data_IF_502016005970
#
_entry.id   IF_502016005970
#
_cell.length_a   1.000
_cell.length_b   1.000
_cell.length_c   1.000
_cell.angle_alpha   90.00
_cell.angle_beta   90.00
_cell.angle_gamma   90.00
#
_symmetry.space_group_name_H-M   'P 1'
#
loop_
_entity.id
_entity.type
_entity.pdbx_description
1 polymer ?
#
# COMPACT_ATOMS: atom_id res chain seq x y z
N UNK A 1 -166.29 65.57 21.44
CA UNK A 1 -165.61 65.12 22.65
C UNK A 1 -165.24 63.74 22.59
N UNK A 2 -163.69 63.66 22.18
CA UNK A 2 -162.69 62.09 22.55
C UNK A 2 -162.31 61.89 21.28
N UNK A 3 -160.14 61.48 21.11
CA UNK A 3 -160.13 60.95 20.36
C UNK A 3 -159.28 59.78 21.06
N UNK A 4 -159.27 58.72 19.71
CA UNK A 4 -158.62 57.69 20.18
C UNK A 4 -157.53 57.45 20.21
N UNK A 5 -156.63 57.13 20.88
CA UNK A 5 -155.24 57.21 21.35
C UNK A 5 -154.50 55.72 20.55
N UNK A 6 -153.39 55.77 19.54
CA UNK A 6 -152.11 54.49 19.12
C UNK A 6 -151.19 54.79 20.22
N UNK A 7 -150.92 55.57 21.15
CA UNK A 7 -149.94 55.16 22.27
C UNK A 7 -149.26 54.12 22.84
N UNK A 8 -150.04 52.74 22.94
CA UNK A 8 -148.99 52.03 23.86
C UNK A 8 -148.10 50.82 22.45
N UNK A 9 -148.47 50.83 21.43
CA UNK A 9 -147.86 50.66 20.27
C UNK A 9 -146.58 51.32 19.88
N UNK A 10 -146.69 52.46 19.80
CA UNK A 10 -145.34 52.85 19.78
C UNK A 10 -144.16 53.01 20.67
N UNK A 11 -144.96 52.77 21.96
CA UNK A 11 -143.84 52.79 23.04
C UNK A 11 -143.07 51.40 23.62
N UNK A 12 -143.81 50.03 23.22
CA UNK A 12 -143.49 48.80 22.77
C UNK A 12 -142.33 48.88 21.92
N UNK A 13 -142.92 49.46 20.15
CA UNK A 13 -141.58 48.87 19.30
C UNK A 13 -140.64 49.67 19.71
N UNK A 14 -140.63 51.01 20.41
CA UNK A 14 -139.33 52.03 20.56
C UNK A 14 -138.46 51.06 21.60
N UNK A 15 -139.43 50.71 22.58
CA UNK A 15 -138.40 49.44 23.68
C UNK A 15 -137.63 48.26 22.95
N UNK A 16 -138.57 47.85 22.15
CA UNK A 16 -137.61 46.82 21.32
C UNK A 16 -136.98 47.38 20.87
N UNK A 17 -137.15 48.65 19.80
CA UNK A 17 -135.95 48.70 18.96
C UNK A 17 -134.51 48.89 19.80
N UNK A 18 -134.97 49.41 21.77
CA UNK A 18 -133.83 49.77 21.74
C UNK A 18 -133.23 48.67 22.33
N UNK A 19 -133.94 47.64 23.17
CA UNK A 19 -133.48 46.28 23.54
C UNK A 19 -132.74 45.66 22.25
N UNK A 20 -133.00 45.95 21.17
CA UNK A 20 -132.87 45.06 19.83
C UNK A 20 -131.68 45.99 19.44
N UNK A 21 -131.50 47.16 19.41
CA UNK A 21 -129.60 47.78 19.41
C UNK A 21 -128.61 47.46 20.17
N UNK A 22 -129.19 47.88 21.58
CA UNK A 22 -128.70 47.14 22.84
C UNK A 22 -127.97 45.61 22.80
N UNK A 23 -129.00 44.95 22.08
CA UNK A 23 -128.63 43.55 21.89
C UNK A 23 -127.55 43.42 20.53
N UNK A 24 -127.40 43.98 19.98
CA UNK A 24 -126.83 44.28 18.50
C UNK A 24 -125.17 44.66 18.58
N UNK A 25 -125.68 45.82 19.40
CA UNK A 25 -124.08 46.30 20.31
C UNK A 25 -123.31 45.62 21.31
N UNK A 26 -124.31 44.52 22.28
CA UNK A 26 -123.49 43.79 22.78
C UNK A 26 -123.02 42.42 22.06
N UNK A 27 -123.90 42.02 20.93
CA UNK A 27 -123.82 41.05 19.98
C UNK A 27 -122.30 41.80 19.00
N UNK A 28 -122.12 43.44 18.56
CA UNK A 28 -121.01 43.48 18.03
C UNK A 28 -119.75 43.27 19.07
N UNK A 29 -120.13 43.97 20.42
CA UNK A 29 -118.73 44.15 20.99
C UNK A 29 -118.39 42.35 21.50
N UNK A 30 -118.78 41.65 21.52
CA UNK A 30 -118.76 40.10 21.71
C UNK A 30 -118.13 39.73 20.43
N UNK A 31 -118.45 39.95 19.32
CA UNK A 31 -117.92 39.32 18.00
C UNK A 31 -116.31 40.21 17.94
N UNK A 32 -115.91 41.31 18.63
CA UNK A 32 -114.42 42.32 18.55
C UNK A 32 -114.21 41.24 19.36
N UNK A 33 -114.78 41.48 20.96
CA UNK A 33 -113.85 40.84 21.89
C UNK A 33 -113.60 39.59 21.43
N UNK A 34 -114.30 38.88 20.82
CA UNK A 34 -114.28 37.13 20.45
C UNK A 34 -112.92 36.97 19.03
N UNK A 35 -113.18 38.29 18.47
CA UNK A 35 -112.01 37.97 17.53
C UNK A 35 -110.73 38.87 18.08
N UNK A 36 -110.28 39.36 18.83
CA UNK A 36 -109.60 40.18 19.94
C UNK A 36 -108.58 38.38 20.64
N UNK A 37 -109.64 37.61 20.83
CA UNK A 37 -109.22 36.85 22.14
C UNK A 37 -108.37 35.79 21.11
N UNK A 38 -109.22 35.51 19.90
CA UNK A 38 -108.62 34.11 18.99
C UNK A 38 -107.55 35.26 18.27
N UNK A 39 -106.90 36.32 18.14
CA UNK A 39 -105.93 36.81 17.41
C UNK A 39 -104.94 36.59 18.76
N UNK A 40 -104.92 36.98 19.90
CA UNK A 40 -104.23 37.09 20.78
C UNK A 40 -103.50 35.04 21.37
N UNK A 41 -104.82 34.14 21.36
CA UNK A 41 -104.78 32.96 21.39
C UNK A 41 -103.77 32.56 19.98
N UNK A 42 -103.83 32.98 18.95
CA UNK A 42 -103.25 32.75 18.03
C UNK A 42 -101.56 32.97 18.47
N UNK A 43 -101.82 34.41 18.40
CA UNK A 43 -100.17 34.99 18.94
C UNK A 43 -99.92 34.01 20.09
N UNK A 44 -100.27 33.87 21.19
CA UNK A 44 -99.85 33.14 22.31
C UNK A 44 -99.36 31.46 21.89
N UNK A 45 -100.03 31.18 20.77
CA UNK A 45 -99.69 29.45 20.47
C UNK A 45 -98.15 29.78 19.73
N UNK A 46 -98.36 30.96 18.56
CA UNK A 46 -97.36 31.43 17.97
C UNK A 46 -96.11 31.42 18.93
N UNK A 47 -96.15 32.50 19.78
CA UNK A 47 -94.90 32.90 20.47
C UNK A 47 -94.40 31.34 21.68
N UNK A 48 -95.24 30.53 21.91
CA UNK A 48 -95.24 29.34 22.64
C UNK A 48 -94.18 28.20 21.99
N UNK A 49 -94.67 27.86 20.80
CA UNK A 49 -93.79 27.23 19.92
C UNK A 49 -92.66 28.01 19.40
N UNK A 50 -92.34 29.15 19.24
CA UNK A 50 -91.13 29.82 18.86
C UNK A 50 -89.88 29.67 20.08
N UNK A 51 -91.09 29.92 21.33
CA UNK A 51 -89.91 29.48 22.43
C UNK A 51 -89.25 27.84 22.69
N UNK A 52 -90.26 26.77 22.39
CA UNK A 52 -90.18 25.82 22.10
C UNK A 52 -88.99 25.48 21.19
N UNK A 53 -88.80 26.44 19.97
CA UNK A 53 -87.87 26.01 19.14
C UNK A 53 -86.19 26.62 19.60
N UNK A 54 -86.72 27.89 20.43
CA UNK A 54 -85.59 28.24 20.60
C UNK A 54 -84.88 27.57 21.60
N UNK A 55 -86.26 26.77 22.55
CA UNK A 55 -85.41 25.95 23.49
C UNK A 55 -84.44 24.75 23.20
N UNK A 56 -84.95 24.32 22.26
CA UNK A 56 -84.05 23.08 21.37
C UNK A 56 -83.20 23.30 20.75
N UNK A 57 -82.89 24.20 20.06
CA UNK A 57 -81.83 25.18 19.30
C UNK A 57 -80.67 25.48 20.14
N UNK A 58 -81.59 26.28 21.33
CA UNK A 58 -80.21 26.17 22.35
C UNK A 58 -79.44 25.04 23.10
N UNK A 59 -80.28 23.76 23.23
CA UNK A 59 -79.87 22.58 23.65
C UNK A 59 -79.53 22.04 22.65
N UNK A 60 -79.08 22.00 21.83
CA UNK A 60 -78.46 21.64 20.39
C UNK A 60 -77.17 22.53 20.52
N UNK A 61 -77.10 23.35 20.50
CA UNK A 61 -75.54 24.16 21.09
C UNK A 61 -75.21 24.13 22.10
N UNK A 62 -75.82 24.30 22.89
CA UNK A 62 -74.87 23.72 24.13
C UNK A 62 -74.05 21.89 23.83
N UNK A 63 -74.70 21.45 23.61
CA UNK A 63 -74.41 19.58 23.28
C UNK A 63 -73.23 20.14 22.36
N UNK A 64 -73.44 20.93 20.84
CA UNK A 64 -72.08 20.99 20.21
C UNK A 64 -71.13 21.51 21.03
N UNK A 65 -71.07 22.58 21.88
CA UNK A 65 -69.88 23.54 22.61
C UNK A 65 -69.54 22.48 23.63
N UNK A 66 -70.47 21.67 24.19
CA UNK A 66 -69.63 20.40 24.78
C UNK A 66 -68.82 19.83 24.15
N UNK A 67 -68.85 19.54 22.44
CA UNK A 67 -68.45 18.35 22.10
C UNK A 67 -66.69 19.31 21.68
N UNK A 68 -67.08 20.22 21.47
CA UNK A 68 -66.00 21.10 20.58
C UNK A 68 -65.33 21.26 21.89
N UNK A 69 -65.84 21.65 23.06
CA UNK A 69 -64.92 21.85 24.26
C UNK A 69 -63.68 20.65 24.37
N UNK A 70 -64.63 18.79 24.38
CA UNK A 70 -63.79 17.90 24.31
C UNK A 70 -63.00 17.80 23.36
N UNK A 71 -62.93 18.01 22.25
CA UNK A 71 -62.18 17.96 20.87
C UNK A 71 -61.16 19.35 21.15
N UNK A 72 -61.85 20.57 21.61
CA UNK A 72 -60.37 21.09 21.64
C UNK A 72 -59.49 20.65 22.95
N UNK A 73 -59.78 20.30 23.92
CA UNK A 73 -59.17 19.59 24.94
C UNK A 73 -58.16 18.77 24.33
N UNK A 74 -58.42 17.74 23.65
CA UNK A 74 -58.18 15.81 23.33
C UNK A 74 -56.63 16.77 22.36
N UNK A 75 -57.03 17.89 21.54
CA UNK A 75 -56.37 18.20 20.71
C UNK A 75 -55.09 18.97 21.02
N UNK A 76 -55.45 20.12 22.55
CA UNK A 76 -54.29 20.22 23.15
C UNK A 76 -53.30 19.26 23.71
N UNK A 77 -53.86 18.12 24.44
CA UNK A 77 -52.88 17.02 24.78
C UNK A 77 -52.06 16.57 23.47
N UNK A 78 -52.75 16.40 22.68
CA UNK A 78 -52.00 15.82 21.35
C UNK A 78 -50.66 16.75 20.91
N UNK A 79 -51.20 17.99 21.35
CA UNK A 79 -49.99 18.95 20.36
C UNK A 79 -48.85 19.48 21.24
N UNK A 80 -49.37 19.05 22.41
CA UNK A 80 -48.24 19.12 23.90
C UNK A 80 -47.27 17.52 23.93
N UNK A 81 -47.97 16.81 23.36
CA UNK A 81 -47.35 15.24 23.29
C UNK A 81 -46.07 15.36 21.94
N UNK A 82 -46.79 16.27 20.85
CA UNK A 82 -46.16 16.50 19.70
C UNK A 82 -44.71 17.23 20.17
N UNK A 83 -44.96 18.00 20.69
CA UNK A 83 -44.13 19.13 20.84
C UNK A 83 -42.84 18.81 22.16
N UNK A 84 -43.12 17.42 22.68
CA UNK A 84 -42.26 16.94 24.18
C UNK A 84 -41.51 15.83 22.95
N UNK A 85 -42.11 15.34 21.83
CA UNK A 85 -41.58 14.07 20.78
C UNK A 85 -40.49 15.11 20.06
N UNK A 86 -40.60 16.49 19.66
CA UNK A 86 -40.15 16.99 18.90
C UNK A 86 -39.11 17.56 19.39
N UNK A 87 -39.32 17.86 20.87
CA UNK A 87 -37.98 18.26 21.64
C UNK A 87 -37.20 17.12 21.90
N UNK A 88 -37.08 16.03 22.26
CA UNK A 88 -36.54 14.71 21.95
C UNK A 88 -35.89 14.58 21.13
N UNK A 89 -36.29 14.69 19.93
CA UNK A 89 -35.93 14.39 18.77
C UNK A 89 -34.43 15.62 17.81
N UNK A 90 -34.55 16.31 18.40
CA UNK A 90 -33.92 17.38 19.00
C UNK A 90 -32.61 17.00 19.83
N UNK A 91 -32.90 16.72 20.85
CA UNK A 91 -31.29 16.42 21.57
C UNK A 91 -31.12 14.82 21.13
N UNK A 92 -31.47 14.04 20.51
CA UNK A 92 -31.28 12.68 19.79
C UNK A 92 -30.17 13.10 18.30
N UNK A 93 -30.60 13.95 17.65
CA UNK A 93 -29.74 14.65 16.48
C UNK A 93 -28.55 15.61 17.33
N UNK A 94 -28.91 15.63 18.19
CA UNK A 94 -27.36 16.92 18.73
C UNK A 94 -26.77 15.74 19.55
N UNK A 95 -27.45 15.00 19.90
CA UNK A 95 -26.03 13.69 20.45
C UNK A 95 -25.58 12.80 19.38
N UNK A 96 -26.12 12.66 18.11
CA UNK A 96 -25.66 11.57 17.07
C UNK A 96 -24.29 12.50 16.43
N UNK A 97 -25.08 14.02 16.38
CA UNK A 97 -23.94 14.69 15.62
C UNK A 97 -22.57 14.84 15.96
N UNK A 98 -22.70 14.76 17.57
CA UNK A 98 -21.73 14.86 18.59
C UNK A 98 -20.97 14.02 18.13
N UNK A 99 -21.59 12.62 18.06
CA UNK A 99 -20.81 11.38 18.04
C UNK A 99 -20.38 11.08 16.36
N UNK A 100 -20.87 11.93 15.74
CA UNK A 100 -20.76 11.60 14.22
C UNK A 100 -18.85 11.91 14.22
N UNK A 101 -18.71 13.85 14.53
CA UNK A 101 -18.06 14.73 14.51
C UNK A 101 -17.09 13.89 14.92
N UNK A 102 -17.13 13.23 16.39
CA UNK A 102 -15.99 12.52 17.14
C UNK A 102 -15.41 11.02 16.06
N UNK A 103 -16.28 10.26 15.48
CA UNK A 103 -15.68 9.08 14.91
C UNK A 103 -15.23 10.02 13.69
N UNK A 104 -15.59 11.38 12.72
CA UNK A 104 -14.91 11.58 11.56
C UNK A 104 -13.11 12.28 12.16
N UNK A 105 -13.07 12.52 13.27
CA UNK A 105 -11.75 12.98 13.40
C UNK A 105 -10.90 11.93 14.01
N UNK A 106 -11.18 11.17 14.40
CA UNK A 106 -10.74 9.20 14.74
C UNK A 106 -10.53 9.06 13.58
N UNK A 107 -11.26 9.15 12.10
CA UNK A 107 -11.31 7.99 10.89
C UNK A 107 -9.77 8.92 10.32
N UNK A 108 -9.95 10.26 10.22
CA UNK A 108 -8.81 11.26 10.06
C UNK A 108 -7.55 10.71 10.43
N UNK A 109 -7.37 10.58 11.89
CA UNK A 109 -6.46 10.37 12.64
C UNK A 109 -6.01 8.99 11.93
N UNK A 110 -6.54 7.98 12.55
CA UNK A 110 -6.54 6.88 11.73
C UNK A 110 -5.75 6.41 10.73
N UNK A 111 -5.94 7.61 9.64
CA UNK A 111 -5.95 7.67 8.02
C UNK A 111 -4.53 8.07 8.04
N UNK A 112 -4.13 9.07 8.75
CA UNK A 112 -2.77 9.93 8.55
C UNK A 112 -1.76 8.71 9.36
N UNK A 113 -2.41 8.11 10.35
CA UNK A 113 -1.37 6.82 11.18
C UNK A 113 -0.70 6.00 10.12
N UNK A 114 -1.92 5.29 9.57
CA UNK A 114 -1.79 4.08 8.20
C UNK A 114 -0.72 4.39 7.39
N UNK A 115 -0.89 6.50 7.08
CA UNK A 115 -0.23 6.45 5.62
C UNK A 115 1.35 6.41 6.11
N UNK A 116 1.56 6.42 7.64
CA UNK A 116 2.92 6.62 8.21
C UNK A 116 3.39 5.71 8.47
N UNK A 117 3.08 4.81 8.83
CA UNK A 117 3.01 3.29 8.74
C UNK A 117 3.99 2.51 7.51
N UNK A 118 2.99 2.98 6.05
CA UNK A 118 2.68 2.73 4.74
C UNK A 118 4.32 3.05 4.18
N UNK A 119 4.52 4.56 4.47
CA UNK A 119 5.89 4.96 4.20
C UNK A 119 7.35 4.30 5.00
N UNK A 120 6.95 4.34 6.02
CA UNK A 120 8.25 3.33 6.97
C UNK A 120 7.98 2.29 6.74
N UNK A 121 7.01 1.26 6.39
CA UNK A 121 7.28 0.23 5.78
C UNK A 121 8.27 0.04 4.67
N UNK A 122 7.77 1.20 3.39
CA UNK A 122 8.83 1.10 2.24
C UNK A 122 9.90 1.34 2.19
N UNK A 123 10.46 2.57 3.60
CA UNK A 123 11.79 2.47 3.56
C UNK A 123 12.58 1.57 4.01
N UNK A 124 11.97 0.53 5.19
CA UNK A 124 12.54 -0.26 5.56
C UNK A 124 13.06 -1.69 4.79
N UNK A 125 12.15 -1.48 3.60
CA UNK A 125 11.71 -2.64 2.35
C UNK A 125 13.21 -2.16 1.76
N UNK A 126 13.07 -0.76 1.55
CA UNK A 126 14.19 -0.29 0.63
C UNK A 126 15.37 -0.57 1.26
N UNK A 127 15.75 -0.19 2.42
CA UNK A 127 16.82 0.23 3.57
C UNK A 127 17.51 -1.29 3.53
N UNK A 128 16.72 -2.50 4.02
CA UNK A 128 17.16 -3.88 3.74
C UNK A 128 17.13 -4.07 2.59
N UNK A 129 16.38 -4.05 1.39
CA UNK A 129 16.96 -4.58 0.50
C UNK A 129 18.84 -3.78 0.00
N UNK A 130 18.68 -3.20 0.06
CA UNK A 130 20.26 -2.31 0.16
C UNK A 130 21.27 -3.07 1.12
N UNK A 131 21.13 -3.44 2.25
CA UNK A 131 21.77 -4.16 3.04
C UNK A 131 22.00 -5.03 2.18
N UNK A 132 20.88 -6.50 2.10
CA UNK A 132 21.22 -7.56 1.69
C UNK A 132 21.90 -7.52 0.54
N UNK A 133 21.65 -6.66 -0.25
CA UNK A 133 22.85 -6.95 -1.57
C UNK A 133 24.12 -6.51 -1.27
N UNK A 134 24.54 -5.67 -0.06
CA UNK A 134 25.95 -4.97 0.37
C UNK A 134 26.52 -6.60 0.93
N UNK A 135 25.56 -7.15 1.42
CA UNK A 135 26.29 -8.29 2.09
C UNK A 135 26.29 -9.72 1.08
N UNK A 136 25.36 -9.56 0.27
CA UNK A 136 25.47 -11.03 -0.39
C UNK A 136 26.48 -10.93 -1.53
N UNK A 137 26.96 -9.32 -1.72
CA UNK A 137 28.00 -9.53 -2.80
C UNK A 137 29.23 -10.53 -2.37
N UNK A 138 30.02 -10.48 -1.09
CA UNK A 138 30.43 -11.22 -0.61
C UNK A 138 30.11 -12.60 -0.50
N UNK A 139 29.04 -13.29 -1.24
CA UNK A 139 29.08 -14.45 -1.95
C UNK A 139 29.73 -14.74 -2.75
N UNK A 140 29.83 -13.42 -3.83
CA UNK A 140 30.22 -13.83 -5.56
C UNK A 140 29.38 -15.53 -6.09
N UNK A 141 27.80 -15.09 -5.94
CA UNK A 141 26.84 -15.61 -6.85
C UNK A 141 27.17 -15.39 -8.28
N UNK A 142 27.41 -16.32 -8.90
CA UNK A 142 27.12 -15.89 -10.21
C UNK A 142 27.98 -14.43 -11.22
N UNK A 143 26.87 -14.16 -11.66
CA UNK A 143 28.06 -12.57 -12.19
C UNK A 143 28.25 -11.74 -11.36
N UNK A 144 28.08 -11.75 -9.83
CA UNK A 144 28.66 -11.13 -8.58
C UNK A 144 30.26 -10.78 -8.51
N UNK A 145 30.68 -12.06 -9.08
CA UNK A 145 32.17 -12.26 -9.00
C UNK A 145 32.51 -10.75 -9.70
N UNK A 146 32.54 -10.55 -10.97
CA UNK A 146 33.15 -9.57 -11.65
C UNK A 146 33.09 -8.22 -10.66
N UNK A 147 32.24 -8.28 -10.20
CA UNK A 147 32.45 -6.34 -8.77
C UNK A 147 33.71 -6.70 -8.45
N UNK A 148 34.23 -7.70 -7.98
CA UNK A 148 35.71 -8.09 -7.40
C UNK A 148 37.19 -7.88 -8.25
N UNK A 149 36.49 -7.47 -9.33
CA UNK A 149 37.85 -7.24 -10.67
C UNK A 149 38.13 -5.76 -10.72
N UNK A 150 38.79 -4.99 -9.89
CA UNK A 150 39.18 -3.61 -9.78
C UNK A 150 40.22 -2.96 -10.09
N UNK A 151 40.46 -3.11 -11.17
CA UNK A 151 41.91 -3.10 -12.07
C UNK A 151 42.01 -1.43 -11.81
N UNK A 152 41.12 -0.39 -11.71
CA UNK A 152 41.22 1.19 -11.40
C UNK A 152 41.35 1.57 -9.80
N UNK A 153 41.27 0.59 -9.02
CA UNK A 153 41.69 0.45 -7.51
C UNK A 153 42.85 1.70 -7.21
N UNK A 154 42.98 2.47 -6.36
CA UNK A 154 44.14 3.16 -6.18
C UNK A 154 45.31 2.59 -5.76
N UNK A 155 44.33 1.94 -4.61
CA UNK A 155 45.76 1.00 -4.05
C UNK A 155 46.38 -0.87 -4.61
N UNK A 156 46.01 -0.76 -5.86
CA UNK A 156 45.89 -2.07 -6.94
C UNK A 156 47.11 -1.39 -7.78
N UNK A 157 46.49 -0.20 -8.02
CA UNK A 157 47.69 0.68 -9.06
C UNK A 157 48.66 0.85 -8.78
N UNK A 158 48.79 1.45 -7.21
CA UNK A 158 49.93 1.30 -6.39
C UNK A 158 50.84 0.26 -6.52
N UNK A 159 50.62 -0.56 -5.62
CA UNK A 159 51.51 -1.84 -5.40
C UNK A 159 51.59 -2.24 -6.91
N UNK A 160 50.95 -2.46 -7.88
CA UNK A 160 51.69 -2.60 -9.51
C UNK A 160 52.59 -2.27 -9.84
N UNK A 161 52.48 -0.87 -9.36
CA UNK A 161 53.76 0.36 -9.81
C UNK A 161 54.58 0.31 -9.09
N UNK A 162 54.89 -0.17 -8.26
CA UNK A 162 55.94 -0.70 -7.23
C UNK A 162 56.40 -1.76 -7.56
N UNK A 163 55.94 -3.00 -7.75
CA UNK A 163 55.94 -4.18 -8.30
C UNK A 163 57.10 -4.52 -9.89
N UNK A 164 56.55 -3.68 -10.59
CA UNK A 164 56.85 -3.78 -11.77
C UNK A 164 58.17 -2.32 -12.31
N UNK A 165 57.28 -1.02 -11.65
CA UNK A 165 57.74 0.20 -12.41
C UNK A 165 57.08 0.44 -13.17
N UNK A 166 55.83 0.03 -14.04
CA UNK A 166 55.15 0.25 -14.88
C UNK A 166 55.88 -0.77 -16.16
N UNK A 167 54.89 -0.61 -17.23
CA UNK A 167 54.98 -1.25 -18.78
C UNK A 167 55.90 -0.05 -19.38
N UNK A 168 57.56 -0.38 -19.50
CA UNK A 168 57.88 0.91 -19.89
C UNK A 168 58.17 0.59 -21.60
N UNK A 169 57.79 -0.66 -22.04
CA UNK A 169 57.85 -0.84 -23.35
C UNK A 169 56.87 -1.76 -23.72
N UNK A 170 55.58 -1.38 -24.28
CA UNK A 170 54.20 -2.15 -24.89
C UNK A 170 54.39 -2.87 -25.81
N UNK A 171 55.85 -2.70 -26.61
CA UNK A 171 55.87 -3.75 -27.71
C UNK A 171 57.30 -5.03 -27.34
N UNK A 172 57.76 -4.63 -26.07
CA UNK A 172 58.59 -5.54 -25.31
C UNK A 172 57.73 -6.92 -24.35
N UNK A 173 57.66 -7.71 -25.24
CA UNK A 173 56.93 -8.82 -24.86
C UNK A 173 57.22 -9.95 -23.76
N UNK A 174 58.96 -9.70 -23.47
CA UNK A 174 59.63 -10.01 -22.69
C UNK A 174 59.56 -9.15 -21.22
N UNK A 175 59.80 -7.94 -21.68
CA UNK A 175 59.16 -7.05 -20.10
C UNK A 175 57.79 -7.30 -19.37
N UNK A 176 57.02 -7.85 -20.59
CA UNK A 176 55.50 -8.36 -20.16
C UNK A 176 55.16 -9.41 -19.17
N UNK A 177 56.28 -10.72 -19.86
CA UNK A 177 56.12 -11.69 -19.37
C UNK A 177 56.86 -11.74 -17.20
N UNK A 178 58.21 -11.16 -18.15
CA UNK A 178 58.76 -10.50 -16.90
C UNK A 178 58.30 -10.35 -15.48
N UNK A 179 57.47 -9.13 -15.82
CA UNK A 179 56.82 -8.27 -14.42
C UNK A 179 55.71 -9.18 -14.12
N UNK A 180 54.57 -9.74 -15.47
CA UNK A 180 53.75 -11.02 -14.97
C UNK A 180 54.22 -11.70 -13.98
N UNK A 181 55.35 -11.98 -13.95
CA UNK A 181 55.90 -13.15 -12.66
C UNK A 181 56.02 -12.05 -11.30
N UNK A 182 56.34 -10.76 -11.90
CA UNK A 182 57.11 -10.31 -10.59
C UNK A 182 55.55 -9.92 -9.82
N UNK A 183 54.25 -9.43 -10.95
CA UNK A 183 52.94 -9.80 -10.16
C UNK A 183 52.37 -11.30 -9.48
N UNK A 184 52.44 -12.18 -9.86
CA UNK A 184 52.66 -13.58 -9.46
C UNK A 184 53.19 -13.72 -7.78
N UNK A 185 54.42 -13.58 -8.23
CA UNK A 185 55.31 -13.46 -7.19
C UNK A 185 55.05 -12.62 -5.49
N UNK A 186 54.70 -10.88 -6.27
CA UNK A 186 54.43 -10.43 -4.98
C UNK A 186 52.89 -11.16 -4.59
N UNK A 187 51.89 -11.84 -4.95
CA UNK A 187 51.12 -12.17 -4.75
C UNK A 187 51.30 -13.04 -3.73
N UNK A 188 51.91 -14.36 -4.27
CA UNK A 188 52.65 -15.63 -3.21
C UNK A 188 53.64 -15.33 -2.33
N UNK A 189 53.86 -13.96 -2.53
CA UNK A 189 55.18 -13.58 -1.09
C UNK A 189 54.35 -12.69 -0.09
N UNK A 190 53.34 -11.68 -0.19
CA UNK A 190 52.99 -11.32 0.37
C UNK A 190 51.19 -11.23 0.97
N UNK A 191 50.50 -12.17 0.13
CA UNK A 191 49.70 -12.75 0.82
C UNK A 191 49.67 -13.87 1.21
N UNK A 192 49.13 -14.56 2.50
CA UNK A 192 49.00 -15.57 3.44
C UNK A 192 47.83 -16.32 3.04
N UNK A 193 47.88 -17.51 2.85
CA UNK A 193 46.50 -18.46 2.73
C UNK A 193 45.70 -18.58 3.91
N UNK A 194 44.43 -18.00 4.03
CA UNK A 194 43.46 -18.12 5.13
C UNK A 194 42.27 -18.71 4.49
N UNK A 195 41.68 -19.35 5.04
CA UNK A 195 40.51 -20.00 4.65
C UNK A 195 39.09 -18.79 5.04
N UNK A 196 38.51 -18.91 4.49
CA UNK A 196 37.61 -18.00 4.53
C UNK A 196 36.31 -18.14 5.72
N UNK A 197 35.69 -16.80 6.44
CA UNK A 197 34.79 -17.37 7.96
C UNK A 197 33.62 -17.59 7.41
N UNK A 198 32.85 -18.25 7.53
CA UNK A 198 31.19 -18.66 7.28
C UNK A 198 30.60 -17.01 7.25
N UNK A 199 29.80 -16.35 6.33
CA UNK A 199 29.10 -15.19 6.47
C UNK A 199 27.39 -15.59 6.24
N UNK A 200 27.02 -14.98 6.60
CA UNK A 200 25.61 -14.82 6.19
C UNK A 200 25.09 -14.74 4.54
N UNK A 201 24.09 -15.38 4.32
CA UNK A 201 23.01 -15.14 3.20
C UNK A 201 22.22 -14.83 3.63
N UNK A 202 22.08 -13.27 3.74
CA UNK A 202 20.63 -12.84 3.91
C UNK A 202 19.35 -13.07 2.81
N UNK A 203 18.31 -13.17 3.44
CA UNK A 203 17.26 -14.30 2.87
C UNK A 203 16.45 -12.62 2.21
N UNK A 204 15.76 -12.95 1.46
CA UNK A 204 14.91 -11.83 1.08
C UNK A 204 13.52 -11.90 2.13
N UNK A 205 12.68 -10.73 2.31
CA UNK A 205 12.04 -11.00 3.23
C UNK A 205 10.70 -11.90 3.62
N UNK A 206 11.05 -12.75 4.04
CA UNK A 206 9.97 -14.00 4.43
C UNK A 206 10.67 -15.51 4.02
N UNK A 207 12.01 -14.80 3.57
CA UNK A 207 12.85 -16.03 3.00
C UNK A 207 13.62 -16.94 4.22
N UNK A 208 14.38 -17.68 3.61
CA UNK A 208 15.55 -18.68 4.49
C UNK A 208 16.69 -18.04 4.26
N UNK A 209 17.33 -18.21 5.94
CA UNK A 209 18.52 -17.91 6.09
C UNK A 209 19.31 -18.79 6.05
N UNK A 210 20.75 -18.60 5.87
CA UNK A 210 21.79 -19.86 5.83
C UNK A 210 23.10 -19.27 6.21
N UNK A 211 24.13 -20.02 6.06
CA UNK A 211 25.61 -19.96 6.24
C UNK A 211 26.44 -20.40 4.76
N UNK A 212 26.79 -19.50 4.67
CA UNK A 212 27.76 -19.99 3.71
C UNK A 212 29.70 -19.75 4.14
N UNK A 213 30.45 -20.99 4.04
CA UNK A 213 32.38 -20.77 4.18
C UNK A 213 32.73 -20.00 2.84
N UNK A 214 32.40 -19.03 2.23
CA UNK A 214 32.57 -18.16 1.47
C UNK A 214 32.66 -16.42 1.69
N UNK A 215 34.06 -15.42 1.44
CA UNK A 215 33.96 -14.33 1.54
C UNK A 215 34.93 -13.88 0.32
N UNK A 216 33.87 -13.36 -0.63
CA UNK A 216 34.88 -12.37 -1.81
C UNK A 216 35.37 -11.36 -0.96
N UNK A 217 37.12 -11.18 -1.42
CA UNK A 217 37.35 -9.94 -0.87
C UNK A 217 37.89 -9.04 -2.15
N UNK A 218 38.10 -7.40 -1.99
CA UNK A 218 38.53 -6.68 -3.06
C UNK A 218 39.59 -6.93 -2.53
N UNK A 219 40.56 -6.64 -4.02
CA UNK A 219 41.75 -6.51 -4.19
C UNK A 219 42.44 -5.62 -2.87
N UNK A 220 42.12 -4.45 -2.71
CA UNK A 220 42.40 -3.54 -1.84
C UNK A 220 42.48 -3.92 -0.32
N UNK A 221 41.32 -5.26 0.41
CA UNK A 221 41.74 -5.76 1.27
C UNK A 221 42.41 -6.96 1.14
N UNK A 222 42.41 -7.34 0.41
CA UNK A 222 43.35 -8.30 0.09
C UNK A 222 44.50 -8.21 0.45
N UNK A 223 45.22 -6.88 -0.08
CA UNK A 223 46.54 -6.01 -0.29
C UNK A 223 46.83 -5.49 1.23
N UNK A 224 45.60 -4.61 1.54
CA UNK A 224 45.66 -4.19 3.13
C UNK A 224 45.93 -4.91 4.36
N UNK A 225 45.22 -6.29 4.57
CA UNK A 225 45.25 -7.74 4.81
C UNK A 225 46.21 -8.63 5.00
N UNK A 226 46.80 -9.05 3.66
CA UNK A 226 47.77 -10.21 3.25
C UNK A 226 47.10 -10.93 3.97
N UNK A 227 46.21 -11.05 3.80
CA UNK A 227 45.58 -12.99 3.02
C UNK A 227 44.59 -12.81 2.76
N UNK A 228 44.24 -14.03 2.37
CA UNK A 228 42.67 -14.56 1.35
C UNK A 228 43.19 -15.76 0.47
N UNK A 229 42.22 -16.70 0.76
CA UNK A 229 42.39 -17.80 0.00
C UNK A 229 42.34 -17.79 -1.50
N UNK A 230 41.72 -18.68 -2.58
CA UNK A 230 42.34 -19.24 -4.00
C UNK A 230 41.44 -17.88 -4.79
N UNK A 231 40.33 -17.34 -4.62
CA UNK A 231 39.68 -16.07 -5.26
C UNK A 231 40.05 -15.20 -4.98
N UNK A 232 40.58 -14.41 -3.89
CA UNK A 232 41.03 -13.20 -3.55
C UNK A 232 42.55 -13.34 -4.36
N UNK A 233 43.04 -14.08 -4.03
CA UNK A 233 44.20 -14.03 -5.00
C UNK A 233 44.70 -14.19 -6.30
N UNK A 234 43.18 -14.74 -7.00
CA UNK A 234 43.36 -14.52 -8.30
C UNK A 234 42.58 -13.75 -8.53
N UNK A 235 41.88 -12.53 -7.90
CA UNK A 235 41.00 -11.56 -8.64
C UNK A 235 42.05 -10.55 -8.21
N UNK A 236 42.88 -10.55 -6.89
CA UNK A 236 43.59 -9.88 -6.74
C UNK A 236 44.96 -9.47 -7.95
N UNK A 237 45.12 -10.66 -8.12
CA UNK A 237 46.42 -10.76 -9.33
C UNK A 237 45.50 -10.38 -11.02
N UNK A 238 44.67 -10.90 -10.86
CA UNK A 238 43.83 -11.02 -12.35
C UNK A 238 43.38 -9.22 -12.20
N UNK A 239 43.23 -8.37 -11.28
CA UNK A 239 42.92 -7.13 -11.44
C UNK A 239 44.56 -6.02 -11.39
N UNK A 240 45.66 -6.77 -10.99
CA UNK A 240 46.73 -6.28 -11.15
C UNK A 240 47.20 -6.52 -12.66
N UNK A 241 47.13 -7.73 -13.04
CA UNK A 241 47.47 -7.26 -14.52
C UNK A 241 46.40 -6.47 -15.01
N UNK A 242 45.52 -6.88 -15.00
CA UNK A 242 44.77 -6.02 -16.06
C UNK A 242 44.87 -4.11 -15.60
N UNK A 243 45.65 -3.83 -14.15
CA UNK A 243 45.60 -2.48 -14.25
C UNK A 243 47.29 -2.36 -14.75
N UNK A 244 48.14 -2.97 -14.82
CA UNK A 244 49.29 -3.04 -15.31
C UNK A 244 49.06 -3.08 -17.14
N UNK A 245 48.37 -3.32 -17.60
CA UNK A 245 47.90 -3.75 -19.11
C UNK A 245 47.11 -2.46 -19.70
N UNK A 246 46.78 -1.51 -18.52
CA UNK A 246 45.57 -0.83 -18.96
C UNK A 246 44.41 -1.04 -19.85
N UNK A 247 43.89 -2.26 -19.03
CA UNK A 247 42.59 -3.15 -19.78
C UNK A 247 42.78 -3.37 -21.09
N UNK A 248 44.00 -3.26 -21.94
CA UNK A 248 43.94 -3.52 -23.09
C UNK A 248 43.66 -5.51 -23.80
N UNK A 249 44.02 -6.14 -22.46
CA UNK A 249 43.92 -7.69 -22.71
C UNK A 249 43.61 -8.06 -21.92
N UNK A 250 42.51 -9.47 -22.97
CA UNK A 250 41.64 -10.12 -22.01
C UNK A 250 42.12 -10.94 -21.08
N UNK A 251 42.00 -10.77 -19.70
CA UNK A 251 42.20 -11.35 -18.77
C UNK A 251 41.15 -12.05 -17.47
N UNK A 252 40.97 -13.22 -17.49
CA UNK A 252 40.40 -14.59 -17.14
C UNK A 252 40.38 -14.98 -15.37
N UNK A 253 39.74 -14.59 -14.52
CA UNK A 253 39.37 -15.28 -13.67
C UNK A 253 39.09 -16.90 -13.60
N UNK A 254 39.51 -18.08 -13.67
CA UNK A 254 38.77 -19.39 -13.98
C UNK A 254 39.08 -20.16 -13.00
N UNK A 255 37.70 -20.73 -12.90
CA UNK A 255 37.28 -21.66 -11.35
C UNK A 255 37.41 -23.43 -11.99
N UNK A 256 38.15 -24.19 -11.37
CA UNK A 256 37.74 -25.54 -10.95
C UNK A 256 37.01 -26.38 -10.35
N UNK A 257 36.62 -26.76 -10.31
CA UNK A 257 35.56 -27.42 -9.37
C UNK A 257 35.57 -28.97 -9.60
N UNK A 258 35.83 -29.76 -8.38
CA UNK A 258 35.54 -31.36 -8.04
C UNK A 258 34.55 -31.90 -7.51
N UNK A 259 34.69 -32.95 -6.92
CA UNK A 259 33.21 -33.81 -5.79
C UNK A 259 33.59 -33.18 -4.39
N UNK A 260 34.56 -32.50 -4.33
CA UNK A 260 34.81 -32.12 -2.68
C UNK A 260 35.16 -30.71 -2.82
N UNK A 261 35.90 -30.25 -3.52
CA UNK A 261 36.63 -28.71 -3.63
C UNK A 261 36.40 -28.08 -4.78
N UNK A 262 36.28 -26.42 -4.96
CA UNK A 262 36.52 -25.81 -5.49
C UNK A 262 37.94 -24.89 -5.69
N UNK A 263 38.68 -24.54 -6.44
CA UNK A 263 39.62 -23.33 -6.91
C UNK A 263 39.45 -22.39 -7.70
N UNK A 264 40.40 -21.51 -7.63
CA UNK A 264 40.54 -20.40 -8.67
C UNK A 264 41.64 -20.34 -9.06
N UNK A 265 42.12 -19.56 -10.55
CA UNK A 265 43.39 -19.28 -10.76
C UNK A 265 43.09 -17.98 -11.41
N UNK A 266 44.46 -17.54 -12.09
CA UNK A 266 44.04 -16.89 -13.21
C UNK A 266 44.44 -17.37 -14.81
N UNK A 267 43.69 -17.00 -16.11
CA UNK A 267 43.68 -17.43 -17.16
C UNK A 267 43.87 -16.35 -18.21
N UNK A 268 45.26 -16.39 -19.61
CA UNK A 268 45.05 -15.17 -19.86
C UNK A 268 45.82 -15.81 -21.38
N UNK A 269 44.19 -15.18 -22.31
CA UNK A 269 44.65 -15.92 -23.26
C UNK A 269 45.62 -14.80 -24.12
N UNK A 270 46.32 -16.14 -25.14
CA UNK A 270 47.92 -15.48 -26.18
C UNK A 270 47.63 -15.83 -27.08
N UNK A 271 47.59 -14.45 -28.25
CA UNK A 271 47.26 -15.27 -29.40
C UNK A 271 48.05 -16.27 -30.54
N UNK A 272 47.68 -16.85 -31.60
CA UNK A 272 47.41 -18.34 -31.77
C UNK A 272 47.21 -19.63 -31.17
N UNK A 273 46.18 -19.44 -30.04
CA UNK A 273 45.48 -20.36 -29.87
C UNK A 273 46.09 -20.71 -28.06
N UNK A 274 46.96 -19.70 -27.72
CA UNK A 274 47.56 -20.51 -26.62
C UNK A 274 47.14 -19.41 -25.46
N UNK A 275 47.51 -20.14 -24.28
CA UNK A 275 47.06 -19.48 -22.76
C UNK A 275 48.37 -19.79 -21.45
N UNK A 276 47.69 -18.81 -20.81
CA UNK A 276 49.13 -18.97 -19.98
C UNK A 276 47.91 -18.54 -18.48
N UNK A 277 48.35 -19.98 -17.22
CA UNK A 277 47.83 -19.91 -16.02
C UNK A 277 48.55 -19.90 -14.80
N UNK A 278 48.05 -18.40 -14.52
CA UNK A 278 48.63 -18.32 -12.92
C UNK A 278 47.92 -18.63 -11.84
N UNK A 279 48.40 -19.35 -10.86
CA UNK A 279 47.87 -19.57 -9.88
C UNK A 279 48.66 -19.69 -8.19
N UNK A 280 48.62 -18.71 -8.05
CA UNK A 280 49.05 -17.93 -6.63
C UNK A 280 49.09 -18.79 -5.15
N UNK A 281 47.70 -19.15 -5.27
CA UNK A 281 47.14 -19.98 -4.35
C UNK A 281 47.70 -21.39 -4.58
N UNK A 282 47.49 -22.03 -5.71
CA UNK A 282 48.17 -23.46 -5.92
C UNK A 282 49.85 -23.72 -5.98
N UNK A 283 50.66 -22.08 -6.37
CA UNK A 283 51.86 -21.86 -6.39
C UNK A 283 51.92 -22.40 -7.73
N UNK A 284 51.22 -22.83 -8.96
CA UNK A 284 51.37 -23.12 -10.32
C UNK A 284 51.49 -22.10 -11.05
N UNK A 285 52.44 -22.22 -12.49
CA UNK A 285 52.04 -20.99 -13.45
C UNK A 285 53.01 -21.87 -14.33
N UNK A 286 51.94 -21.66 -15.56
CA UNK A 286 52.29 -21.92 -16.82
C UNK A 286 53.67 -21.50 -17.51
N UNK A 287 54.93 -22.39 -17.37
CA UNK A 287 56.25 -22.10 -17.54
C UNK A 287 56.82 -22.39 -19.08
N UNK A 288 57.62 -21.27 -19.54
CA UNK A 288 57.96 -21.17 -20.52
C UNK A 288 59.56 -22.49 -20.27
N UNK A 289 60.10 -22.20 -21.48
CA UNK A 289 61.82 -23.46 -21.65
C UNK A 289 62.51 -22.91 -20.53
N UNK A 290 62.60 -21.51 -20.53
CA UNK A 290 63.78 -20.89 -19.42
C UNK A 290 63.06 -21.22 -17.64
N UNK A 291 61.88 -21.71 -17.21
CA UNK A 291 61.54 -21.63 -16.17
C UNK A 291 60.56 -20.42 -15.88
N UNK A 292 60.71 -19.12 -16.30
CA UNK A 292 59.75 -17.94 -16.10
C UNK A 292 58.09 -18.37 -16.68
N UNK A 293 57.65 -17.27 -16.39
CA UNK A 293 55.60 -17.76 -16.81
C UNK A 293 55.64 -17.44 -18.57
N UNK A 294 55.11 -18.39 -19.17
CA UNK A 294 55.23 -18.07 -20.97
C UNK A 294 53.88 -19.07 -21.24
N UNK A 295 53.84 -18.94 -22.20
CA UNK A 295 52.04 -19.93 -22.88
C UNK A 295 52.17 -21.09 -23.79
N UNK A 296 51.47 -21.52 -23.66
CA UNK A 296 51.46 -22.86 -24.44
C UNK A 296 50.10 -22.93 -25.16
N UNK A 297 49.93 -23.84 -26.35
CA UNK A 297 48.39 -24.59 -26.64
C UNK A 297 47.48 -24.24 -25.47
N UNK A 298 46.07 -24.37 -25.71
CA UNK A 298 45.10 -24.15 -24.60
C UNK A 298 44.73 -25.58 -24.03
N UNK A 299 44.91 -26.34 -24.93
CA UNK A 299 44.75 -28.15 -24.66
C UNK A 299 46.28 -28.23 -23.54
N UNK A 300 47.06 -28.27 -23.66
CA UNK A 300 48.26 -28.52 -23.06
C UNK A 300 48.37 -27.93 -21.52
N UNK A 301 48.29 -25.93 -21.70
CA UNK A 301 47.83 -25.26 -20.43
C UNK A 301 47.13 -26.15 -19.65
N UNK A 302 46.13 -25.85 -19.62
CA UNK A 302 44.65 -26.86 -19.11
C UNK A 302 44.84 -27.95 -18.71
N UNK A 303 45.47 -29.01 -19.63
CA UNK A 303 45.96 -30.44 -19.22
C UNK A 303 46.79 -30.28 -18.29
N UNK A 304 48.24 -29.73 -18.30
CA UNK A 304 48.93 -29.25 -16.99
C UNK A 304 48.58 -28.81 -15.59
N UNK A 305 47.96 -27.63 -15.79
CA UNK A 305 47.37 -27.35 -14.76
C UNK A 305 45.86 -28.44 -13.64
N UNK A 306 45.37 -28.87 -14.65
CA UNK A 306 44.60 -29.85 -14.21
C UNK A 306 45.10 -31.07 -13.45
N UNK A 307 46.43 -31.50 -14.02
CA UNK A 307 47.33 -32.72 -14.34
C UNK A 307 47.86 -32.34 -12.65
N UNK A 308 48.41 -31.51 -12.38
CA UNK A 308 48.58 -30.55 -10.95
C UNK A 308 47.57 -31.02 -10.05
N UNK A 309 46.93 -30.20 -10.16
CA UNK A 309 45.68 -30.73 -8.72
C UNK A 309 45.28 -32.06 -8.87
N UNK A 310 45.39 -33.06 -9.80
CA UNK A 310 45.06 -34.35 -9.83
C UNK A 310 45.92 -34.68 -9.03
N UNK A 311 47.65 -34.87 -8.68
CA UNK A 311 48.36 -35.27 -8.29
C UNK A 311 48.25 -34.19 -6.53
N UNK A 312 47.77 -33.44 -6.62
CA UNK A 312 47.78 -33.01 -4.96
C UNK A 312 46.21 -33.43 -4.57
N UNK A 313 45.63 -34.37 -5.40
CA UNK A 313 44.46 -34.80 -4.79
C UNK A 313 42.76 -34.86 -5.39
N UNK A 314 42.59 -34.03 -6.35
CA UNK A 314 42.05 -34.02 -6.77
C UNK A 314 41.62 -34.24 -7.89
N UNK A 315 41.61 -35.77 -8.62
CA UNK A 315 41.28 -36.54 -9.96
C UNK A 315 40.22 -35.79 -10.92
N UNK A 316 38.97 -35.87 -10.16
CA UNK A 316 38.13 -35.19 -11.16
C UNK A 316 37.76 -33.71 -11.21
N UNK A 317 39.13 -32.83 -10.73
CA UNK A 317 38.91 -31.49 -11.19
C UNK A 317 38.52 -30.82 -12.75
N UNK A 318 37.89 -29.77 -12.76
CA UNK A 318 37.15 -29.88 -14.46
C UNK A 318 36.56 -28.20 -14.41
N UNK A 319 37.51 -27.36 -14.98
CA UNK A 319 36.90 -26.10 -15.46
C UNK A 319 35.43 -26.29 -15.49
N UNK A 320 34.50 -25.04 -14.65
CA UNK A 320 33.00 -25.02 -15.01
C UNK A 320 32.69 -23.57 -14.86
N UNK A 321 33.84 -22.46 -14.14
CA UNK A 321 33.30 -20.81 -14.62
C UNK A 321 34.50 -19.98 -15.20
N UNK A 322 34.28 -19.57 -16.04
CA UNK A 322 34.93 -18.47 -16.31
C UNK A 322 34.58 -17.17 -16.10
N UNK A 323 34.85 -16.07 -15.59
CA UNK A 323 34.81 -14.71 -15.38
C UNK A 323 35.83 -13.54 -15.51
N UNK A 324 35.15 -12.48 -15.78
CA UNK A 324 36.61 -10.91 -15.48
C UNK A 324 35.15 -9.92 -15.55
N UNK A 325 35.83 -8.54 -15.68
CA UNK A 325 35.64 -7.51 -15.79
C UNK A 325 34.06 -7.11 -16.66
N UNK A 326 33.57 -8.02 -17.55
CA UNK A 326 32.82 -7.92 -18.33
C UNK A 326 32.01 -9.14 -18.95
N UNK A 327 32.84 -10.14 -18.31
CA UNK A 327 32.59 -11.72 -18.82
C UNK A 327 31.92 -12.42 -17.77
N UNK A 328 30.97 -13.56 -18.02
CA UNK A 328 30.76 -14.65 -16.65
C UNK A 328 30.75 -15.48 -17.66
N UNK A 329 30.84 -16.80 -17.53
CA UNK A 329 30.51 -18.26 -18.20
C UNK A 329 30.43 -19.43 -17.29
N UNK A 330 29.56 -20.27 -17.83
CA UNK A 330 29.94 -21.44 -16.80
C UNK A 330 29.93 -22.71 -18.01
N UNK A 331 30.94 -23.78 -17.92
CA UNK A 331 31.26 -24.69 -19.17
C UNK A 331 30.98 -26.09 -18.21
N UNK A 332 30.24 -27.25 -18.92
CA UNK A 332 29.75 -28.11 -18.78
C UNK A 332 30.59 -29.01 -19.05
N UNK A 333 32.11 -28.76 -19.01
CA UNK A 333 32.73 -29.59 -19.47
C UNK A 333 34.07 -29.00 -19.72
N UNK A 334 35.48 -29.77 -19.46
CA UNK A 334 37.00 -28.89 -19.92
C UNK A 334 36.81 -28.74 -21.66
N UNK A 335 36.73 -29.75 -22.30
CA UNK A 335 36.58 -29.71 -23.81
C UNK A 335 35.53 -28.33 -24.34
N UNK A 336 34.16 -28.28 -23.42
CA UNK A 336 33.56 -27.06 -23.80
C UNK A 336 34.37 -26.31 -23.42
N UNK A 337 35.01 -25.66 -22.37
CA UNK A 337 36.14 -24.37 -22.34
C UNK A 337 36.99 -24.44 -23.33
N UNK A 338 37.30 -25.38 -23.59
CA UNK A 338 38.52 -25.03 -24.58
C UNK A 338 38.08 -25.02 -25.79
N UNK A 339 37.40 -25.53 -26.47
CA UNK A 339 36.97 -24.96 -27.56
C UNK A 339 36.41 -23.64 -27.97
N UNK A 340 35.90 -22.92 -26.80
CA UNK A 340 35.76 -21.79 -26.20
C UNK A 340 36.55 -20.83 -26.12
N UNK A 341 37.40 -21.21 -25.60
CA UNK A 341 39.07 -20.54 -25.20
C UNK A 341 39.82 -20.07 -26.64
N UNK A 342 39.55 -21.00 -27.70
CA UNK A 342 40.32 -20.94 -28.89
C UNK A 342 39.30 -20.45 -30.29
N UNK A 343 38.15 -19.89 -29.64
CA UNK A 343 37.37 -18.91 -30.37
C UNK A 343 37.86 -17.78 -30.24
N UNK A 344 38.09 -17.42 -28.78
CA UNK A 344 38.39 -15.53 -28.26
C UNK A 344 39.36 -15.50 -28.44
#
# INVERSE_FOLDING_TARGET
MSRSRNYPFIVFTVVIVIVSTLLVLLSYDYVVLESKYQSLNTAFVSVSSELSEVKNSHNILLAEHEALSRSYSSLEEEYSALEESYRKLGEDYAYLKTQYDDLSLRYDKISSEYLLVVDEKENIEAWYSSLRKDVNIRQGFGEDKRAFITPRDAEVKRIVSEATGGWSNPSDWKEFWTDLKKLYDWVVNNVAYSYDSPLPVLPDIGGEFYWRDECYRFPNETIRQKHGDCEDQAILLASMILSYSNEKYSIWVVEWVSSSVGHVAVAIPVEGGELTILDPAGKFYTSNMMGGVGSKDVRSAIGEWLDYWRRQGYPDARINVVFSKNLYREFASNEEFIQWALRG
#
